data_IF_705407489618
#
_entry.id   IF_705407489618
#
_cell.length_a   1.000
_cell.length_b   1.000
_cell.length_c   1.000
_cell.angle_alpha   90.00
_cell.angle_beta   90.00
_cell.angle_gamma   90.00
#
_symmetry.space_group_name_H-M   'P 1'
#
loop_
_entity.id
_entity.type
_entity.pdbx_description
1 polymer ?
#
# COMPACT_ATOMS: atom_id res chain seq x y z
N UNK A 1 29.31 19.41 -3.24
CA UNK A 1 28.82 19.28 -1.90
C UNK A 1 27.94 17.80 -2.21
N UNK A 2 28.52 16.85 -1.55
CA UNK A 2 27.77 15.38 -1.17
C UNK A 2 26.75 16.03 -0.09
N UNK A 3 25.48 15.80 -0.15
CA UNK A 3 24.80 15.99 0.81
C UNK A 3 25.22 14.18 1.30
N UNK A 4 25.17 14.85 2.87
CA UNK A 4 25.67 12.95 3.52
C UNK A 4 24.42 12.05 3.85
N UNK A 5 23.97 11.50 3.24
CA UNK A 5 22.96 10.78 3.79
C UNK A 5 22.50 10.87 5.20
N UNK A 6 21.08 11.23 6.01
CA UNK A 6 21.26 10.86 7.33
C UNK A 6 21.31 9.28 7.60
N UNK A 7 21.89 8.99 9.00
CA UNK A 7 21.81 7.87 9.63
C UNK A 7 19.97 7.28 9.17
N UNK A 8 20.06 5.87 9.32
CA UNK A 8 18.67 4.85 8.90
C UNK A 8 17.89 5.10 9.99
N UNK A 9 18.16 5.21 11.08
CA UNK A 9 17.88 5.66 12.09
C UNK A 9 16.76 6.76 12.04
N UNK A 10 17.60 8.33 11.79
CA UNK A 10 16.77 9.35 11.26
C UNK A 10 15.66 8.70 10.50
N UNK A 11 15.94 8.44 9.58
CA UNK A 11 15.14 7.91 8.23
C UNK A 11 13.94 7.09 8.71
N UNK A 12 14.28 6.38 9.41
CA UNK A 12 12.88 5.13 10.06
C UNK A 12 12.22 6.35 10.81
N UNK A 13 12.73 7.40 11.69
CA UNK A 13 11.68 8.04 12.75
C UNK A 13 10.99 8.90 11.85
N UNK A 14 11.59 9.69 10.59
CA UNK A 14 11.37 10.68 9.63
C UNK A 14 9.61 9.78 8.78
N UNK A 15 9.97 8.55 8.75
CA UNK A 15 8.75 7.85 7.75
C UNK A 15 7.92 6.64 8.19
N UNK A 16 8.42 6.67 9.59
CA UNK A 16 7.95 5.46 10.23
C UNK A 16 6.10 5.69 10.34
N UNK A 17 5.38 6.58 10.87
CA UNK A 17 4.01 7.10 11.01
C UNK A 17 3.61 7.18 9.25
N UNK A 18 4.19 7.50 8.58
CA UNK A 18 3.27 7.83 7.18
C UNK A 18 3.43 6.43 6.36
N UNK A 19 4.24 5.49 6.78
CA UNK A 19 4.27 4.05 6.26
C UNK A 19 3.51 3.28 7.17
N UNK A 20 3.46 3.18 8.67
CA UNK A 20 2.34 2.50 9.49
C UNK A 20 0.64 2.81 8.66
N UNK A 21 0.20 4.35 8.66
CA UNK A 21 -0.77 4.85 8.39
C UNK A 21 -1.03 4.44 6.64
N UNK A 22 -0.06 4.09 6.02
CA UNK A 22 -0.24 3.32 4.67
C UNK A 22 -0.39 2.16 4.25
N UNK A 23 0.00 1.32 5.62
CA UNK A 23 -0.26 0.06 5.21
C UNK A 23 -1.71 -0.28 6.31
N UNK A 24 -1.89 0.63 6.92
CA UNK A 24 -3.03 -0.17 7.68
C UNK A 24 -4.01 0.19 7.24
N UNK A 25 -4.08 1.70 5.86
CA UNK A 25 -4.75 1.61 5.38
C UNK A 25 -5.27 -0.02 4.11
N UNK A 26 -4.12 -0.16 3.53
CA UNK A 26 -3.60 -0.80 2.46
C UNK A 26 -3.93 -2.62 2.54
N UNK A 27 -3.48 -2.86 4.14
CA UNK A 27 -3.65 -4.56 4.53
C UNK A 27 -4.16 -5.18 5.76
N UNK A 28 -4.64 -3.53 6.36
CA UNK A 28 -5.99 -3.65 7.50
C UNK A 28 -4.41 -3.95 9.16
N UNK A 29 -4.91 -3.57 10.25
CA UNK A 29 -4.06 -3.30 11.48
C UNK A 29 -3.09 -4.60 11.53
N UNK A 30 -3.86 -5.91 11.02
CA UNK A 30 -3.33 -7.47 11.76
C UNK A 30 -2.00 -7.77 10.98
N UNK A 31 -2.10 -7.28 9.47
CA UNK A 31 -1.13 -7.41 8.78
C UNK A 31 -0.21 -6.59 8.25
N UNK A 32 -0.25 -5.46 9.13
CA UNK A 32 0.53 -3.67 9.04
C UNK A 32 1.77 -4.13 9.73
N UNK A 33 1.59 -4.74 10.58
CA UNK A 33 2.68 -5.17 11.57
C UNK A 33 3.78 -5.83 10.78
N UNK A 34 3.60 -6.91 10.51
CA UNK A 34 4.53 -7.36 9.36
C UNK A 34 5.26 -7.18 8.04
N UNK A 35 3.81 -6.24 6.90
CA UNK A 35 4.37 -5.53 6.27
C UNK A 35 5.03 -4.30 6.61
N UNK A 36 4.97 -3.49 7.93
CA UNK A 36 5.62 -2.96 8.42
C UNK A 36 7.19 -3.18 8.40
N UNK A 37 7.77 -4.14 9.31
CA UNK A 37 9.06 -4.83 9.32
C UNK A 37 9.72 -5.07 8.07
N UNK A 38 8.62 -5.67 7.29
CA UNK A 38 9.70 -6.09 5.96
C UNK A 38 9.92 -5.51 5.24
N UNK A 39 8.62 -4.01 5.18
CA UNK A 39 9.46 -2.50 4.67
C UNK A 39 10.73 -1.95 4.64
N UNK A 40 10.66 -1.93 6.29
CA UNK A 40 12.07 -1.07 6.63
C UNK A 40 12.90 -1.84 6.76
N UNK A 41 13.19 -3.32 6.69
CA UNK A 41 13.90 -4.16 6.44
C UNK A 41 14.59 -4.08 4.97
N UNK A 42 13.83 -4.34 4.15
CA UNK A 42 13.78 -3.43 2.71
C UNK A 42 14.61 -2.34 2.24
N UNK A 43 13.86 -1.70 3.12
CA UNK A 43 14.63 -0.09 3.16
C UNK A 43 15.95 0.16 3.81
N UNK A 44 16.76 -0.51 4.86
CA UNK A 44 17.78 -1.10 5.26
C UNK A 44 18.62 -1.45 4.58
N UNK A 45 18.10 -2.27 3.54
CA UNK A 45 19.18 -2.75 2.88
C UNK A 45 19.29 -2.16 1.45
N UNK A 46 18.25 -1.26 0.85
CA UNK A 46 18.93 -0.59 -0.04
C UNK A 46 18.81 0.92 0.21
N UNK A 47 19.36 0.93 1.80
CA UNK A 47 19.39 2.54 2.32
C UNK A 47 20.75 3.08 1.57
N UNK A 48 21.86 2.15 1.77
CA UNK A 48 22.92 2.94 1.07
C UNK A 48 23.01 3.44 -0.55
N UNK A 49 22.05 2.82 -1.12
CA UNK A 49 22.15 3.12 -2.60
C UNK A 49 20.73 3.83 -3.01
N UNK A 50 20.23 4.37 -2.45
CA UNK A 50 18.87 5.42 -2.16
C UNK A 50 19.78 6.71 -2.57
N UNK A 51 18.67 7.71 -3.52
CA UNK A 51 19.10 8.57 -4.04
C UNK A 51 17.97 9.70 -3.22
N UNK A 52 18.68 10.72 -2.72
CA UNK A 52 17.46 11.42 -1.78
C UNK A 52 16.66 12.02 -2.19
N UNK A 53 16.08 12.29 -3.61
CA UNK A 53 15.46 13.30 -4.08
C UNK A 53 13.45 12.80 -3.60
N UNK A 54 13.50 11.81 -3.39
CA UNK A 54 12.01 11.74 -2.44
C UNK A 54 12.40 10.46 -1.78
N UNK A 55 12.72 10.83 -0.91
CA UNK A 55 12.89 9.07 0.15
C UNK A 55 11.72 9.03 0.47
N UNK A 56 10.29 9.92 0.86
CA UNK A 56 8.89 9.14 1.41
C UNK A 56 8.26 8.73 0.33
N UNK A 57 8.23 9.09 -0.62
CA UNK A 57 8.26 8.42 -2.10
C UNK A 57 8.47 7.00 -2.54
N UNK A 58 9.77 7.02 -1.85
CA UNK A 58 10.82 5.48 -2.02
C UNK A 58 10.18 4.85 -0.98
N UNK A 59 10.04 4.86 -0.05
CA UNK A 59 9.38 3.81 0.86
C UNK A 59 8.61 3.64 0.85
N UNK A 60 7.38 4.42 0.59
CA UNK A 60 6.10 4.06 0.05
C UNK A 60 6.16 3.14 -0.90
N UNK A 61 6.40 3.51 -1.86
CA UNK A 61 7.01 2.54 -3.11
C UNK A 61 6.97 1.03 -2.36
N UNK A 62 8.04 0.77 -1.88
CA UNK A 62 8.01 -0.51 -1.10
C UNK A 62 7.09 -0.83 -0.17
N UNK A 63 6.61 -0.39 0.96
CA UNK A 63 5.59 -0.62 1.77
C UNK A 63 4.29 -0.92 0.32
N UNK A 64 4.09 -0.42 -0.68
CA UNK A 64 3.14 -0.64 -1.25
C UNK A 64 3.24 -2.30 -1.95
N UNK A 65 4.79 -2.38 -2.46
CA UNK A 65 4.76 -3.90 -2.83
C UNK A 65 4.97 -4.84 -1.35
N UNK A 66 5.14 -4.47 -0.32
CA UNK A 66 5.04 -5.67 0.69
C UNK A 66 3.23 -5.58 0.59
N UNK A 67 2.89 -4.95 0.55
CA UNK A 67 1.24 -4.99 0.73
C UNK A 67 0.82 -5.50 -0.52
N UNK A 68 1.71 -5.66 -1.56
CA UNK A 68 0.95 -6.33 -2.78
C UNK A 68 1.56 -7.54 -2.74
N UNK A 69 2.47 -7.83 -2.01
CA UNK A 69 2.89 -9.29 -1.83
C UNK A 69 2.66 -9.70 -1.07
N UNK A 70 1.82 -9.05 0.23
CA UNK A 70 0.71 -10.11 1.49
C UNK A 70 -0.68 -10.48 0.63
N UNK A 71 -1.17 -9.54 -0.18
CA UNK A 71 -2.08 -9.76 -0.91
C UNK A 71 -2.14 -11.45 -1.91
N UNK A 72 -1.23 -11.12 -2.92
CA UNK A 72 -0.71 -12.38 -3.26
C UNK A 72 -0.78 -13.56 -2.43
N UNK A 73 0.04 -13.37 -1.24
CA UNK A 73 0.33 -14.48 -0.63
C UNK A 73 -0.93 -15.32 -0.14
N UNK A 74 -1.97 -14.18 0.67
CA UNK A 74 -3.32 -14.46 1.09
C UNK A 74 -4.23 -15.33 -0.15
N UNK A 75 -4.00 -14.49 -1.23
CA UNK A 75 -5.11 -15.25 -2.68
C UNK A 75 -4.11 -16.52 -2.92
N UNK A 76 -3.18 -16.75 -2.58
CA UNK A 76 -2.74 -18.07 -2.58
C UNK A 76 -3.22 -18.68 -1.79
N UNK A 77 -3.43 -18.78 -0.20
CA UNK A 77 -3.96 -19.53 0.39
C UNK A 77 -5.24 -20.16 0.30
N UNK A 78 -5.75 -18.97 -0.14
CA UNK A 78 -7.56 -18.75 -0.19
C UNK A 78 -7.87 -20.09 -1.54
N UNK A 79 -7.22 -20.60 -2.13
CA UNK A 79 -7.58 -21.49 -3.78
C UNK A 79 -7.38 -22.60 -2.91
N UNK A 80 -8.30 -23.14 -2.65
CA UNK A 80 -8.62 -24.88 -2.43
C UNK A 80 -7.13 -25.58 -3.30
N UNK A 81 -6.17 -26.44 -2.25
CA UNK A 81 -5.96 -27.23 -3.15
C UNK A 81 -6.58 -28.82 -2.21
N UNK A 82 -7.25 -29.02 -3.42
CA UNK A 82 -7.42 -30.74 -3.20
C UNK A 82 -9.17 -30.25 -2.11
N UNK A 83 -10.07 -31.58 -2.73
CA UNK A 83 -11.40 -31.28 -1.49
C UNK A 83 -11.22 -31.35 -0.36
N UNK A 84 -11.57 -30.10 0.06
CA UNK A 84 -12.36 -29.99 0.76
C UNK A 84 -12.27 -28.95 1.51
N UNK A 85 -13.67 -28.09 1.80
CA UNK A 85 -14.18 -27.13 3.11
C UNK A 85 -13.75 -25.99 2.26
N UNK A 86 -14.29 -24.72 2.28
CA UNK A 86 -14.76 -23.91 2.12
C UNK A 86 -13.94 -23.29 3.29
N UNK A 87 -12.61 -22.84 3.19
CA UNK A 87 -11.57 -22.25 4.54
C UNK A 87 -12.51 -20.78 4.39
N UNK A 88 -13.52 -20.47 4.88
CA UNK A 88 -14.15 -18.98 5.14
C UNK A 88 -13.24 -18.60 5.78
N UNK A 89 -12.12 -17.53 5.19
CA UNK A 89 -11.33 -16.81 5.78
C UNK A 89 -12.40 -16.08 6.29
N UNK A 90 -12.27 -15.79 7.62
CA UNK A 90 -12.87 -15.12 8.81
C UNK A 90 -12.97 -13.37 7.56
N UNK A 91 -13.86 -13.22 7.42
CA UNK A 91 -13.70 -11.39 7.58
C UNK A 91 -12.73 -10.65 7.97
N UNK A 92 -11.92 -10.14 7.82
CA UNK A 92 -10.74 -9.09 8.58
C UNK A 92 -12.10 -8.58 9.77
N UNK A 93 -12.19 -8.70 10.95
CA UNK A 93 -12.54 -8.19 12.08
C UNK A 93 -13.02 -6.30 11.44
N UNK A 94 -14.09 -6.38 11.71
CA UNK A 94 -14.57 -5.00 10.86
C UNK A 94 -13.98 -3.82 12.22
N UNK A 95 -13.11 -2.90 11.73
CA UNK A 95 -12.71 -2.01 12.72
C UNK A 95 -14.00 -1.06 13.35
N UNK A 96 -13.43 -0.65 14.71
CA UNK A 96 -14.65 -0.11 15.39
C UNK A 96 -15.34 0.91 14.88
N UNK A 97 -14.90 1.44 13.34
CA UNK A 97 -15.35 2.73 12.88
C UNK A 97 -14.96 2.60 11.58
N UNK A 98 -15.40 1.48 10.77
CA UNK A 98 -14.87 1.43 9.08
C UNK A 98 -16.55 1.51 8.39
N UNK A 99 -16.82 2.35 8.47
CA UNK A 99 -18.03 2.80 7.84
C UNK A 99 -18.01 1.87 6.07
N UNK A 100 -17.67 0.97 6.07
CA UNK A 100 -17.50 0.21 4.89
C UNK A 100 -16.30 0.76 4.13
N UNK A 101 -15.69 1.62 3.79
CA UNK A 101 -14.93 2.40 3.41
C UNK A 101 -13.68 1.27 2.84
N UNK A 102 -13.19 1.29 3.70
CA UNK A 102 -11.58 -0.04 3.38
C UNK A 102 -12.08 -1.47 2.91
N UNK A 103 -13.20 -1.69 2.93
CA UNK A 103 -13.90 -3.23 2.20
C UNK A 103 -13.84 -2.62 0.71
N UNK A 104 -14.63 -1.73 0.26
CA UNK A 104 -14.67 -1.29 -0.80
C UNK A 104 -13.61 -0.70 -1.93
N UNK A 105 -12.75 -0.05 -0.66
CA UNK A 105 -11.00 0.21 -1.78
C UNK A 105 -10.29 -0.88 -1.95
N UNK A 106 -10.38 -2.52 -0.80
CA UNK A 106 -10.22 -3.66 -0.86
C UNK A 106 -10.40 -4.13 -2.36
N UNK A 107 -11.78 -4.12 -2.84
CA UNK A 107 -12.51 -4.10 -3.78
C UNK A 107 -12.05 -3.85 -4.97
N UNK A 108 -11.86 -2.52 -5.04
CA UNK A 108 -11.11 -2.01 -6.35
C UNK A 108 -10.38 -3.15 -7.33
N UNK A 109 -10.73 -3.01 -8.59
CA UNK A 109 -9.15 -3.81 -9.53
C UNK A 109 -8.17 -3.11 -9.06
N UNK A 110 -6.66 -4.18 -9.16
CA UNK A 110 -5.55 -4.08 -8.67
C UNK A 110 -4.84 -2.94 -8.77
N UNK A 111 -5.00 -1.98 -10.27
CA UNK A 111 -4.26 -1.28 -10.44
C UNK A 111 -5.25 0.40 -9.88
N UNK A 112 -6.62 0.22 -10.10
CA UNK A 112 -7.48 1.31 -9.15
C UNK A 112 -6.86 0.95 -7.57
N UNK A 113 -7.14 0.18 -6.92
CA UNK A 113 -7.04 0.29 -5.84
C UNK A 113 -4.89 0.83 -5.02
N UNK A 114 -4.37 1.03 -6.14
CA UNK A 114 -2.59 0.78 -5.24
C UNK A 114 -2.91 2.24 -5.87
N UNK A 115 -3.01 3.09 -7.23
CA UNK A 115 -3.75 4.33 -7.13
C UNK A 115 -4.69 4.96 -6.11
N UNK A 116 -5.42 5.03 -6.15
CA UNK A 116 -6.25 5.23 -4.58
C UNK A 116 -5.00 5.15 -3.63
N UNK A 117 -4.49 4.34 -3.17
CA UNK A 117 -4.30 3.68 -1.97
C UNK A 117 -2.50 5.01 -1.83
N UNK A 118 -2.13 5.09 -3.07
CA UNK A 118 -0.91 5.79 -2.97
C UNK A 118 -1.00 7.10 -2.86
N UNK A 119 -2.05 7.62 -3.51
CA UNK A 119 -2.73 8.90 -4.25
C UNK A 119 -2.89 9.44 -2.85
N UNK A 120 -4.03 8.72 -2.27
CA UNK A 120 -4.60 9.27 -1.20
C UNK A 120 -4.10 9.18 0.14
N UNK A 121 -4.06 7.62 0.32
CA UNK A 121 -3.58 7.25 1.72
C UNK A 121 -1.81 7.78 2.01
N UNK A 122 -1.14 7.35 0.54
CA UNK A 122 0.58 7.52 0.52
C UNK A 122 0.47 9.35 0.25
N UNK A 123 -0.44 10.09 0.10
CA UNK A 123 -0.31 11.62 -0.45
C UNK A 123 1.21 11.47 -1.24
N UNK A 124 1.12 10.82 -2.31
CA UNK A 124 1.83 10.91 -3.34
C UNK A 124 0.93 11.86 -4.51
N UNK A 125 2.47 12.34 -5.04
CA UNK A 125 1.40 12.91 -6.94
C UNK A 125 1.47 11.91 -7.88
N UNK A 126 0.41 12.18 -9.08
CA UNK A 126 0.31 11.34 -9.58
C UNK A 126 1.67 10.87 -10.47
N UNK A 127 2.47 11.89 -10.46
CA UNK A 127 3.92 11.46 -11.12
C UNK A 127 4.59 9.95 -9.96
N UNK A 128 4.81 10.81 -8.95
CA UNK A 128 5.23 9.30 -7.78
C UNK A 128 4.48 7.89 -7.99
N UNK A 129 3.09 8.68 -7.80
CA UNK A 129 2.42 6.91 -8.70
C UNK A 129 2.67 6.54 -9.35
N UNK A 130 2.78 6.95 -10.52
CA UNK A 130 3.27 6.18 -11.68
C UNK A 130 4.59 5.41 -11.62
N UNK A 131 5.09 6.24 -10.92
CA UNK A 131 6.50 5.38 -11.04
C UNK A 131 6.72 4.26 -9.61
N UNK A 132 6.21 4.50 -8.92
CA UNK A 132 5.60 3.21 -7.67
C UNK A 132 4.88 1.87 -8.61
N UNK A 133 4.19 2.63 -9.05
CA UNK A 133 3.18 1.62 -9.96
C UNK A 133 3.70 0.77 -11.76
N UNK A 134 4.64 1.48 -11.64
CA UNK A 134 5.24 1.06 -13.09
C UNK A 134 4.66 1.28 -14.78
N UNK A 135 3.70 2.53 -14.09
CA UNK A 135 2.55 2.99 -15.30
C UNK A 135 2.88 4.53 -16.28
N UNK A 136 2.41 5.32 -16.77
CA UNK A 136 2.45 6.22 -17.33
C UNK A 136 1.72 7.12 -16.32
N UNK A 137 2.37 8.40 -16.28
CA UNK A 137 1.36 9.34 -15.64
C UNK A 137 -0.11 9.37 -15.63
N UNK A 138 -0.07 9.68 -17.17
CA UNK A 138 -1.99 9.55 -17.36
C UNK A 138 -2.74 8.31 -16.55
N UNK A 139 -1.96 7.36 -17.35
CA UNK A 139 -2.50 5.93 -16.56
C UNK A 139 -2.59 5.56 -15.01
N UNK A 140 -1.93 6.20 -14.41
CA UNK A 140 -2.09 6.29 -12.94
C UNK A 140 -3.02 7.65 -12.27
N UNK A 141 -2.89 8.69 -12.78
CA UNK A 141 -4.13 9.46 -13.04
C UNK A 141 -5.81 8.94 -13.28
N UNK A 142 -5.84 8.22 -14.53
CA UNK A 142 -6.76 8.02 -14.73
C UNK A 142 -7.44 6.70 -13.80
N UNK A 143 -6.57 5.85 -13.59
CA UNK A 143 -6.94 4.68 -12.18
C UNK A 143 -7.15 5.35 -10.76
N UNK A 144 -6.74 6.40 -10.43
CA UNK A 144 -6.93 7.07 -9.50
C UNK A 144 -8.66 7.76 -9.45
N UNK A 145 -8.29 8.10 -10.49
CA UNK A 145 -10.04 8.53 -10.73
C UNK A 145 -11.00 7.56 -10.77
N UNK A 146 -10.78 6.75 -12.18
CA UNK A 146 -11.80 5.60 -12.07
C UNK A 146 -11.65 4.91 -10.35
N UNK A 147 -11.03 4.73 -9.97
CA UNK A 147 -11.19 4.09 -8.26
C UNK A 147 -12.00 5.46 -7.67
N UNK A 148 -11.94 6.35 -7.45
CA UNK A 148 -12.56 7.46 -6.65
C UNK A 148 -13.45 7.38 -6.87
N UNK A 149 -13.86 7.66 -8.73
CA UNK A 149 -15.66 7.49 -8.70
C UNK A 149 -16.47 6.42 -8.62
N UNK A 150 -15.71 4.92 -8.58
CA UNK A 150 -16.36 3.69 -8.11
C UNK A 150 -17.11 3.92 -6.59
N UNK A 151 -16.00 4.14 -5.77
CA UNK A 151 -15.99 4.48 -4.57
C UNK A 151 -17.48 5.37 -4.27
N UNK A 152 -17.13 6.34 -4.76
CA UNK A 152 -18.67 7.60 -4.85
C UNK A 152 -19.97 7.14 -4.58
N UNK A 153 -19.62 6.08 -6.47
CA UNK A 153 -20.72 5.83 -6.14
C UNK A 153 -21.35 4.73 -5.60
N UNK A 154 -20.70 3.58 -4.99
CA UNK A 154 -20.80 2.77 -3.82
C UNK A 154 -21.23 3.65 -2.48
N UNK A 155 -20.91 4.66 -2.25
CA UNK A 155 -21.59 5.26 -0.69
C UNK A 155 -22.65 6.17 -1.30
N UNK A 156 -23.22 6.45 -2.84
CA UNK A 156 -24.42 6.86 -2.56
C UNK A 156 -25.57 6.20 -3.27
N UNK A 157 -25.46 4.89 -3.15
CA UNK A 157 -26.49 4.12 -3.80
C UNK A 157 -27.16 3.52 -2.09
#
# INVERSE_FOLDING_TARGET
MTVSQPPFQRFLDAHREDVWRFLVASVGRDAADDCFQETFLSAMRAYPRMRPDNPRAWVLTIAHRKALDHFRARKRRAVPVGDDLPVVAAPPDPEPRDDGVWARVHALPPKQRGAVLLRFAGDLSHREVAEALGVSEEAARRNAFEGLRKLRQEMTA
#
